data_IF_900336322066
#
_entry.id   IF_900336322066
#
_cell.length_a   1.000
_cell.length_b   1.000
_cell.length_c   1.000
_cell.angle_alpha   90.00
_cell.angle_beta   90.00
_cell.angle_gamma   90.00
#
_symmetry.space_group_name_H-M   'P 1'
#
loop_
_entity.id
_entity.type
_entity.pdbx_description
1 polymer ?
#
# COMPACT_ATOMS: atom_id res chain seq x y z
N UNK A 1 -6.29 -25.99 -12.07
CA UNK A 1 -6.84 -24.74 -10.75
C UNK A 1 -8.11 -24.13 -11.30
N UNK A 2 -9.25 -23.81 -10.99
CA UNK A 2 -10.78 -22.99 -11.72
C UNK A 2 -10.16 -22.24 -11.82
N UNK A 3 -10.68 -20.71 -12.64
CA UNK A 3 -10.34 -19.52 -12.75
C UNK A 3 -11.05 -19.01 -12.02
N UNK A 4 -10.38 -18.22 -11.21
CA UNK A 4 -10.99 -17.37 -10.26
C UNK A 4 -12.15 -16.39 -10.98
N UNK A 5 -13.31 -16.78 -10.88
CA UNK A 5 -14.38 -15.13 -11.72
C UNK A 5 -14.17 -13.90 -10.45
N UNK A 6 -14.15 -13.24 -11.27
CA UNK A 6 -13.69 -11.90 -10.81
C UNK A 6 -14.84 -11.38 -10.00
N UNK A 7 -16.25 -11.54 -10.14
CA UNK A 7 -17.62 -11.33 -9.79
C UNK A 7 -18.16 -11.33 -8.65
N UNK A 8 -17.23 -12.12 -7.87
CA UNK A 8 -17.37 -12.75 -6.32
C UNK A 8 -17.59 -11.98 -5.62
N UNK A 9 -16.18 -10.73 -5.79
CA UNK A 9 -16.22 -9.61 -4.87
C UNK A 9 -17.01 -8.59 -4.68
N UNK A 10 -17.59 -8.29 -3.97
CA UNK A 10 -18.49 -7.19 -3.59
C UNK A 10 -17.72 -6.17 -3.24
N UNK A 11 -17.47 -5.22 -4.88
CA UNK A 11 -16.57 -4.20 -4.46
C UNK A 11 -16.73 -3.10 -4.27
N UNK A 12 -16.49 -3.06 -2.71
CA UNK A 12 -16.99 -1.52 -2.44
C UNK A 12 -15.31 -0.96 -2.35
N UNK A 13 -14.89 -0.05 -3.43
CA UNK A 13 -14.23 0.72 -3.43
C UNK A 13 -13.40 1.48 -2.46
N UNK A 14 -12.26 0.78 -1.73
CA UNK A 14 -11.43 1.36 -1.02
C UNK A 14 -11.46 2.96 -0.66
N UNK A 15 -11.34 3.44 -0.11
CA UNK A 15 -11.36 4.81 0.79
C UNK A 15 -10.21 5.21 -0.04
N UNK A 16 -9.13 4.38 0.22
CA UNK A 16 -7.54 4.66 -0.28
C UNK A 16 -7.42 3.62 -0.93
N UNK A 17 -6.32 4.29 -2.43
CA UNK A 17 -5.93 3.29 -3.10
C UNK A 17 -4.64 2.70 -3.22
N UNK A 18 -3.70 3.40 -2.10
CA UNK A 18 -2.35 3.13 -2.10
C UNK A 18 -1.64 3.76 -0.40
N UNK A 19 -1.08 2.93 -0.44
CA UNK A 19 -0.05 3.25 1.01
C UNK A 19 1.49 3.62 0.92
N UNK A 20 2.00 4.17 0.89
CA UNK A 20 3.58 4.50 0.87
C UNK A 20 4.08 4.73 2.22
N UNK A 21 4.99 3.52 2.40
CA UNK A 21 5.67 2.84 3.40
C UNK A 21 7.15 3.22 3.23
N UNK A 22 7.71 4.28 4.07
CA UNK A 22 9.57 4.00 4.31
C UNK A 22 9.63 2.85 5.18
N UNK A 23 10.74 2.06 5.12
CA UNK A 23 11.54 1.11 5.90
C UNK A 23 11.72 1.65 7.11
N UNK A 24 12.15 2.76 6.94
CA UNK A 24 12.15 3.47 8.36
C UNK A 24 12.45 5.38 7.95
N UNK A 25 11.91 5.72 8.92
CA UNK A 25 11.91 7.67 8.92
C UNK A 25 13.65 8.00 9.10
N UNK A 26 14.54 7.36 8.39
CA UNK A 26 16.23 7.40 8.34
C UNK A 26 16.48 7.82 6.88
N UNK A 27 17.75 8.25 6.93
CA UNK A 27 18.65 7.66 5.64
C UNK A 27 18.15 8.37 4.43
N UNK A 28 17.28 9.31 4.35
CA UNK A 28 16.51 9.56 3.41
C UNK A 28 15.01 9.19 2.68
N UNK A 29 15.22 7.89 3.21
CA UNK A 29 13.85 6.95 3.07
C UNK A 29 12.80 7.77 3.16
N UNK A 30 12.54 8.33 4.14
CA UNK A 30 11.04 9.60 4.20
C UNK A 30 10.65 10.54 3.54
N UNK A 31 11.89 10.86 3.13
CA UNK A 31 12.06 12.02 2.10
C UNK A 31 11.52 11.26 0.43
N UNK A 32 12.12 10.20 0.15
CA UNK A 32 11.28 10.10 -0.92
C UNK A 32 10.10 9.08 -0.91
N UNK A 33 9.85 8.57 0.39
CA UNK A 33 7.92 8.06 0.51
C UNK A 33 7.62 9.78 0.58
N UNK A 34 7.43 10.54 1.03
CA UNK A 34 6.86 11.86 1.15
C UNK A 34 6.80 11.93 -0.42
N UNK A 35 7.79 12.13 -1.18
CA UNK A 35 7.92 12.84 -2.48
C UNK A 35 6.70 11.85 -3.01
N UNK A 36 6.64 10.55 -3.08
CA UNK A 36 6.00 9.89 -4.01
C UNK A 36 4.64 9.86 -3.91
N UNK A 37 4.38 10.21 -2.55
CA UNK A 37 3.02 10.10 -1.45
C UNK A 37 2.50 11.19 -2.12
N UNK A 38 3.31 12.41 -2.17
CA UNK A 38 2.75 13.75 -3.08
C UNK A 38 2.41 13.55 -4.77
N UNK A 39 3.36 13.06 -5.31
CA UNK A 39 3.19 12.67 -6.66
C UNK A 39 1.57 11.96 -7.20
N UNK A 40 1.60 10.97 -5.98
CA UNK A 40 0.42 10.43 -6.05
C UNK A 40 -0.62 10.79 -5.89
N UNK A 41 -1.24 11.93 -4.79
CA UNK A 41 -1.96 13.08 -4.45
C UNK A 41 -2.18 13.67 -5.39
N UNK A 42 -1.36 14.06 -6.23
CA UNK A 42 -1.49 15.40 -7.01
C UNK A 42 -1.91 14.55 -8.64
N UNK A 43 -2.52 13.30 -8.55
CA UNK A 43 -2.96 12.53 -9.87
C UNK A 43 -4.67 12.53 -9.51
N UNK A 44 -5.23 13.16 -10.48
CA UNK A 44 -6.71 12.82 -10.49
C UNK A 44 -7.14 11.64 -9.71
N UNK A 45 -8.31 11.42 -9.00
CA UNK A 45 -8.94 10.34 -8.52
C UNK A 45 -8.02 9.16 -8.08
N UNK A 46 -6.59 9.29 -7.26
CA UNK A 46 -6.14 8.31 -6.47
C UNK A 46 -5.58 8.87 -5.12
N UNK A 47 -5.94 8.33 -4.00
CA UNK A 47 -6.08 8.56 -2.48
C UNK A 47 -4.80 7.79 -2.16
N UNK A 48 -3.96 8.29 -2.01
CA UNK A 48 -2.74 8.01 -1.21
C UNK A 48 -2.44 8.10 0.65
N UNK A 49 -2.53 7.11 1.17
CA UNK A 49 -1.89 7.04 2.72
C UNK A 49 -0.29 7.04 2.49
N UNK A 50 0.36 7.96 3.72
CA UNK A 50 1.54 7.65 3.96
C UNK A 50 1.74 7.31 5.70
N UNK A 51 2.41 6.55 5.98
CA UNK A 51 2.74 6.05 7.03
C UNK A 51 4.26 5.49 7.81
N UNK A 52 4.91 6.89 8.35
CA UNK A 52 6.44 6.33 8.46
C UNK A 52 6.44 5.47 9.95
N UNK A 53 5.28 5.49 10.56
CA UNK A 53 5.47 5.29 12.32
C UNK A 53 5.34 4.00 12.52
N UNK A 54 6.76 3.45 13.72
CA UNK A 54 6.99 2.23 14.17
C UNK A 54 7.34 1.25 13.20
N UNK A 55 7.33 0.01 13.49
CA UNK A 55 7.81 -1.04 12.08
C UNK A 55 7.46 -0.94 11.00
N UNK A 56 7.93 -1.85 10.06
CA UNK A 56 7.18 -1.69 8.88
C UNK A 56 5.91 -3.06 8.65
N UNK A 57 6.38 -4.08 9.23
CA UNK A 57 5.00 -4.66 9.59
C UNK A 57 3.86 -4.11 10.52
N UNK A 58 3.94 -2.99 11.03
CA UNK A 58 3.04 -2.74 11.73
C UNK A 58 1.95 -1.64 10.79
N UNK A 59 3.07 -0.56 9.93
CA UNK A 59 2.18 -0.20 9.01
C UNK A 59 1.69 -0.82 7.92
N UNK A 60 2.31 -2.16 7.23
CA UNK A 60 1.56 -3.11 6.56
C UNK A 60 0.00 -3.44 7.14
N UNK A 61 0.41 -3.98 8.44
CA UNK A 61 -0.72 -3.87 9.48
C UNK A 61 -1.96 -3.19 9.68
N UNK A 62 -1.45 -2.08 9.52
CA UNK A 62 -2.34 -0.65 9.88
C UNK A 62 -2.86 -0.66 7.85
N UNK A 63 -2.28 -0.69 6.96
CA UNK A 63 -3.07 -0.74 6.01
C UNK A 63 -3.92 -1.46 5.61
N UNK A 64 -3.69 -3.13 5.86
CA UNK A 64 -4.13 -4.11 5.74
C UNK A 64 -5.78 -3.90 6.37
N UNK A 65 -5.44 -3.10 7.86
CA UNK A 65 -6.79 -3.46 8.34
C UNK A 65 -8.12 -1.71 7.95
N UNK A 66 -7.11 -0.79 7.12
CA UNK A 66 -7.59 -0.22 6.52
C UNK A 66 -8.75 -0.21 5.37
N UNK A 67 -8.05 -1.49 4.79
CA UNK A 67 -8.70 -1.91 3.60
C UNK A 67 -7.49 -1.53 2.38
N UNK A 68 -6.75 -0.54 2.22
CA UNK A 68 -6.14 -0.55 0.98
C UNK A 68 -5.25 -1.65 0.17
N UNK A 69 -5.70 -1.56 -1.02
CA UNK A 69 -5.21 -2.86 -2.12
C UNK A 69 -4.00 -2.70 -2.35
N UNK A 70 -3.17 -1.61 -1.84
CA UNK A 70 -1.76 -1.39 -2.86
C UNK A 70 -0.79 -0.60 -1.38
N UNK A 71 0.42 -1.57 -1.53
CA UNK A 71 1.32 -0.91 -0.61
C UNK A 71 2.63 -0.45 -1.06
N UNK A 72 3.64 0.27 -1.39
CA UNK A 72 4.77 1.18 -2.06
C UNK A 72 5.73 1.08 -0.50
N UNK A 73 6.44 0.22 -0.72
CA UNK A 73 7.45 0.40 -0.03
C UNK A 73 8.78 0.92 -0.20
N UNK A 74 9.77 2.19 0.36
CA UNK A 74 10.79 2.27 0.14
C UNK A 74 11.64 2.17 1.01
N UNK A 75 12.91 1.51 0.39
CA UNK A 75 14.16 0.87 1.25
C UNK A 75 15.27 1.26 0.51
N UNK A 76 16.32 0.92 1.46
CA UNK A 76 17.77 1.45 0.69
C UNK A 76 18.12 1.33 -0.80
N UNK A 77 17.37 0.47 -1.42
CA UNK A 77 17.54 -0.28 -2.81
C UNK A 77 16.55 0.86 -3.64
N UNK A 78 15.95 1.42 -3.56
CA UNK A 78 14.71 2.51 -3.62
C UNK A 78 15.96 3.71 -4.14
N UNK A 79 16.91 4.12 -3.19
CA UNK A 79 17.54 5.42 -3.01
C UNK A 79 18.82 5.37 -4.04
N UNK A 80 19.17 3.69 -4.04
CA UNK A 80 20.08 3.54 -5.18
C UNK A 80 19.93 3.29 -6.32
N UNK A 81 18.88 3.16 -6.57
CA UNK A 81 18.31 2.34 -8.42
C UNK A 81 16.81 3.24 -8.55
N UNK A 82 16.34 4.02 -7.91
CA UNK A 82 15.43 4.39 -8.05
C UNK A 82 13.76 3.47 -8.23
N UNK A 83 13.89 2.41 -8.00
CA UNK A 83 13.10 1.41 -7.63
C UNK A 83 12.12 1.42 -6.18
N UNK A 84 11.42 0.78 -6.27
CA UNK A 84 10.40 0.54 -5.06
C UNK A 84 9.78 -0.71 -5.06
N UNK A 85 9.47 -1.29 -3.64
CA UNK A 85 8.50 -2.82 -3.43
C UNK A 85 7.25 -2.22 -3.58
N UNK A 86 6.21 -3.08 -4.69
CA UNK A 86 4.96 -3.21 -4.34
C UNK A 86 4.47 -4.09 -4.04
N UNK A 87 3.53 -4.56 -2.97
CA UNK A 87 2.84 -5.42 -2.54
C UNK A 87 1.61 -5.29 -2.34
N UNK A 88 0.88 -6.30 -3.09
CA UNK A 88 -0.90 -6.53 -3.42
C UNK A 88 -1.43 -6.47 -2.02
N UNK A 89 -2.45 -6.68 -1.60
CA UNK A 89 -3.38 -7.22 -0.46
C UNK A 89 -4.08 -8.14 -1.14
N UNK A 90 -3.74 -9.68 -0.55
CA UNK A 90 -4.80 -10.40 -0.79
C UNK A 90 -6.49 -10.31 -0.40
N UNK A 91 -7.18 -10.55 -1.15
CA UNK A 91 -8.48 -10.34 -1.16
C UNK A 91 -9.12 -11.94 -0.60
N UNK A 92 -8.87 -12.20 0.47
CA UNK A 92 -9.41 -13.34 0.95
C UNK A 92 -10.83 -13.32 1.09
N UNK A 93 -11.68 -13.93 0.55
CA UNK A 93 -13.44 -13.73 0.99
C UNK A 93 -13.07 -14.14 2.01
N UNK A 94 -13.84 -13.16 2.89
CA UNK A 94 -14.51 -13.17 4.26
C UNK A 94 -15.20 -14.38 4.17
N UNK A 95 -15.30 -15.63 4.21
CA UNK A 95 -16.15 -16.36 4.71
C UNK A 95 -17.36 -16.15 5.23
N UNK A 96 -18.46 -16.27 4.59
CA UNK A 96 -19.92 -15.43 5.12
C UNK A 96 -20.21 -16.95 6.07
N UNK A 97 -19.70 -17.37 6.90
CA UNK A 97 -20.20 -18.42 7.79
C UNK A 97 -22.32 -18.12 7.52
N UNK A 98 -22.77 -18.14 6.84
CA UNK A 98 -24.25 -19.05 6.88
C UNK A 98 -24.69 -19.53 8.30
#
# INVERSE_FOLDING_TARGET
>A
MEPIQYSDYNHVLPPIDVAILPLMEKDGLEEMAVQIHQNICSVRQLISYYDGSGSIGRRYARADEIGVPWAITVDHESLENGTVTVRRRMMVPKSVFL
#
